data_IF_077739994878
#
_entry.id   IF_077739994878
#
_cell.length_a   1.000
_cell.length_b   1.000
_cell.length_c   1.000
_cell.angle_alpha   90.00
_cell.angle_beta   90.00
_cell.angle_gamma   90.00
#
_symmetry.space_group_name_H-M   'P 1'
#
loop_
_entity.id
_entity.type
_entity.pdbx_description
1 polymer ?
#
# COMPACT_ATOMS: atom_id res chain seq x y z
N UNK A 1 5.20 -29.29 -20.41
CA UNK A 1 5.30 -27.52 -19.45
C UNK A 1 3.81 -27.27 -19.52
N UNK A 2 3.13 -28.35 -18.43
CA UNK A 2 1.52 -27.24 -17.70
C UNK A 2 1.38 -25.84 -17.88
N UNK A 3 0.66 -25.44 -18.34
CA UNK A 3 -0.21 -24.10 -18.20
C UNK A 3 -0.61 -23.61 -16.66
N UNK A 4 -0.36 -23.25 -15.66
CA UNK A 4 -0.98 -23.15 -14.92
C UNK A 4 -2.68 -22.33 -15.39
N UNK A 5 -3.57 -23.12 -14.52
CA UNK A 5 -4.61 -23.77 -14.30
C UNK A 5 -4.81 -21.74 -14.07
N UNK A 6 -5.69 -21.35 -15.11
CA UNK A 6 -6.59 -19.81 -13.98
C UNK A 6 -7.35 -20.48 -13.32
N UNK A 7 -7.17 -20.34 -12.05
CA UNK A 7 -7.91 -20.13 -10.52
C UNK A 7 -8.94 -19.81 -10.96
N UNK A 8 -10.24 -20.12 -11.17
CA UNK A 8 -11.64 -19.51 -11.12
C UNK A 8 -11.87 -19.44 -9.34
N UNK A 9 -11.16 -17.92 -8.80
CA UNK A 9 -11.22 -17.37 -7.73
C UNK A 9 -12.69 -17.64 -7.45
N UNK A 10 -13.35 -18.26 -6.70
CA UNK A 10 -14.86 -18.31 -6.08
C UNK A 10 -14.74 -16.85 -5.39
N UNK A 11 -15.87 -16.66 -5.50
CA UNK A 11 -16.70 -14.92 -4.61
C UNK A 11 -16.91 -15.44 -3.16
N UNK A 12 -16.59 -16.44 -2.41
CA UNK A 12 -16.68 -16.63 -1.06
C UNK A 12 -15.32 -17.05 -0.90
N UNK A 13 -14.31 -17.43 -1.38
CA UNK A 13 -12.82 -17.63 -1.24
C UNK A 13 -12.39 -15.82 -1.21
N UNK A 14 -12.55 -15.04 -2.49
CA UNK A 14 -12.36 -13.81 -2.26
C UNK A 14 -12.58 -12.68 -0.93
N UNK A 15 -13.98 -13.06 -0.56
CA UNK A 15 -14.50 -12.57 0.70
C UNK A 15 -14.05 -13.43 1.84
N UNK A 16 -13.68 -14.78 1.90
CA UNK A 16 -12.78 -14.90 3.25
C UNK A 16 -11.50 -14.23 2.98
N UNK A 17 -10.60 -14.01 2.15
CA UNK A 17 -9.22 -13.30 1.83
C UNK A 17 -9.82 -11.90 2.57
N UNK A 18 -10.50 -11.01 2.08
CA UNK A 18 -11.22 -9.70 2.43
C UNK A 18 -10.92 -9.85 3.96
N UNK A 19 -12.30 -10.77 4.44
CA UNK A 19 -12.21 -10.59 5.69
C UNK A 19 -11.15 -10.66 6.39
N UNK A 20 -10.15 -11.43 6.44
CA UNK A 20 -9.18 -11.85 7.29
C UNK A 20 -8.30 -10.78 7.13
N UNK A 21 -8.07 -10.17 5.85
CA UNK A 21 -7.48 -8.72 5.94
C UNK A 21 -8.00 -7.32 6.66
N UNK A 22 -9.33 -7.58 6.51
CA UNK A 22 -9.99 -6.64 7.34
C UNK A 22 -9.81 -6.27 8.85
N UNK A 23 -9.98 -8.19 9.57
CA UNK A 23 -9.77 -8.27 11.02
C UNK A 23 -7.84 -8.04 11.37
N UNK A 24 -7.24 -8.60 10.26
CA UNK A 24 -5.92 -7.89 10.68
C UNK A 24 -5.64 -6.55 10.60
N UNK A 25 -6.23 -5.72 9.95
CA UNK A 25 -6.27 -4.23 10.12
C UNK A 25 -6.68 -3.46 11.27
N UNK A 26 -7.97 -4.00 11.66
CA UNK A 26 -8.46 -3.52 12.73
C UNK A 26 -8.17 -4.40 13.95
N UNK A 27 -6.80 -4.89 13.87
CA UNK A 27 -6.05 -5.33 15.06
C UNK A 27 -5.16 -4.64 15.41
N UNK A 28 -4.21 -3.46 14.56
CA UNK A 28 -3.45 -2.56 14.34
C UNK A 28 -3.95 -1.50 14.96
N UNK A 29 -3.27 -0.79 15.86
CA UNK A 29 -4.04 0.34 16.52
C UNK A 29 -3.57 1.38 15.37
N UNK A 30 -2.58 1.56 14.71
CA UNK A 30 -2.16 2.68 13.68
C UNK A 30 -0.88 1.35 12.71
N UNK A 31 -0.71 1.99 11.48
CA UNK A 31 -0.02 0.90 10.32
C UNK A 31 0.96 2.77 9.43
N UNK A 32 2.12 2.01 9.28
CA UNK A 32 2.74 2.24 8.06
C UNK A 32 2.63 1.85 6.53
N UNK A 33 2.34 2.25 5.58
CA UNK A 33 1.83 1.58 4.57
C UNK A 33 3.21 1.99 3.01
N UNK A 34 3.82 0.97 2.84
CA UNK A 34 5.11 1.19 1.63
C UNK A 34 3.93 1.41 0.55
N UNK A 35 3.83 2.70 -0.10
CA UNK A 35 2.83 3.04 -0.79
C UNK A 35 3.46 3.53 -2.35
N UNK A 36 3.36 3.32 -3.64
CA UNK A 36 4.63 3.18 -4.98
C UNK A 36 3.41 3.50 -5.33
N UNK A 37 2.15 3.81 -5.33
CA UNK A 37 0.95 4.38 -6.34
C UNK A 37 0.75 2.83 -7.56
N UNK A 38 0.88 1.94 -7.03
CA UNK A 38 0.06 0.68 -7.95
C UNK A 38 -1.30 0.10 -7.15
N UNK A 39 -1.54 -0.40 -8.09
CA UNK A 39 -3.20 -1.09 -7.85
C UNK A 39 -2.89 -1.22 -6.44
N UNK A 40 -2.39 -2.11 -5.51
CA UNK A 40 -2.45 -3.57 -4.53
C UNK A 40 -2.17 -1.68 -3.57
N UNK A 41 -1.11 -1.46 -3.39
CA UNK A 41 -0.71 -0.21 -2.82
C UNK A 41 -1.69 0.57 -2.41
N UNK A 42 -2.52 0.75 -3.61
CA UNK A 42 -3.48 2.03 -3.52
C UNK A 42 -4.66 1.07 -2.49
N UNK A 43 -5.09 -0.10 -3.50
CA UNK A 43 -6.19 -1.04 -2.75
C UNK A 43 -5.99 -0.89 -0.60
N UNK A 44 -4.87 -1.06 -0.32
CA UNK A 44 -4.65 -1.35 0.65
C UNK A 44 -4.28 -0.39 2.02
N UNK A 45 -3.80 1.42 1.54
CA UNK A 45 -3.78 1.87 1.75
C UNK A 45 -5.25 2.41 1.78
N UNK A 46 -6.34 2.54 1.17
CA UNK A 46 -7.44 2.34 0.64
C UNK A 46 -8.20 1.75 1.97
N UNK A 47 -8.03 0.40 1.73
CA UNK A 47 -8.75 -0.18 3.13
C UNK A 47 -8.35 0.13 4.89
N UNK A 48 -6.96 0.21 4.76
CA UNK A 48 -6.17 0.86 6.12
C UNK A 48 -6.93 2.15 6.71
N UNK A 49 -6.91 3.28 5.87
CA UNK A 49 -7.52 4.66 5.85
C UNK A 49 -9.02 4.22 6.62
N UNK A 50 -10.00 2.98 5.55
CA UNK A 50 -11.25 2.86 6.25
C UNK A 50 -11.80 2.24 7.20
N UNK A 51 -10.36 2.00 7.76
CA UNK A 51 -10.62 0.76 8.78
C UNK A 51 -10.18 1.21 10.45
N UNK A 52 -9.14 1.85 9.95
CA UNK A 52 -8.22 2.78 11.16
C UNK A 52 -8.47 4.40 11.69
N UNK A 53 -9.21 4.90 10.50
CA UNK A 53 -8.91 5.98 9.88
C UNK A 53 -7.83 6.89 9.68
N UNK A 54 -7.80 8.07 9.31
CA UNK A 54 -6.57 8.56 8.56
C UNK A 54 -5.86 9.19 9.00
N UNK A 55 -6.23 9.59 11.16
CA UNK A 55 -5.31 9.82 12.02
C UNK A 55 -3.93 8.78 11.88
N UNK A 56 -4.05 7.23 11.70
CA UNK A 56 -3.70 6.10 12.23
C UNK A 56 -3.11 5.69 10.83
N UNK A 57 -2.57 6.01 9.74
CA UNK A 57 -2.29 5.61 8.79
C UNK A 57 -1.16 6.51 7.98
N UNK A 58 -0.04 6.10 8.17
CA UNK A 58 1.37 7.09 7.51
C UNK A 58 1.55 6.16 6.19
N UNK A 59 1.43 7.06 5.11
CA UNK A 59 1.55 6.33 3.83
C UNK A 59 3.53 7.10 3.53
N UNK A 60 4.08 6.03 3.12
CA UNK A 60 5.49 6.02 3.07
C UNK A 60 5.94 5.57 1.25
N UNK A 61 6.46 6.88 0.88
CA UNK A 61 6.78 6.80 -0.61
C UNK A 61 8.34 6.77 -0.48
N UNK A 62 8.99 5.62 -1.72
CA UNK A 62 10.51 6.01 -1.60
C UNK A 62 10.61 6.44 -2.68
N UNK A 63 11.47 7.43 -2.54
CA UNK A 63 12.18 7.68 -3.66
C UNK A 63 13.64 6.87 -4.29
N UNK A 64 13.98 6.33 -5.63
CA UNK A 64 14.66 6.18 -6.26
C UNK A 64 14.97 6.75 -7.38
N UNK A 65 16.22 6.73 -7.25
CA UNK A 65 16.70 7.82 -8.83
C UNK A 65 16.05 7.00 -10.00
N UNK A 66 15.45 6.18 -9.90
CA UNK A 66 15.10 5.39 -11.15
C UNK A 66 13.48 5.60 -11.39
N UNK A 67 12.45 6.56 -10.51
CA UNK A 67 11.57 6.78 -10.79
C UNK A 67 11.18 8.02 -11.20
N UNK A 68 10.60 8.55 -12.54
CA UNK A 68 10.40 9.69 -12.80
C UNK A 68 10.03 10.71 -11.81
N UNK A 69 10.10 11.90 -12.18
CA UNK A 69 9.07 12.87 -11.03
C UNK A 69 7.79 13.00 -11.66
N UNK A 70 7.60 12.93 -12.81
CA UNK A 70 5.83 12.53 -12.25
C UNK A 70 4.94 11.37 -12.01
N UNK A 71 5.58 9.93 -11.65
CA UNK A 71 5.12 9.00 -11.54
C UNK A 71 4.90 8.94 -9.66
N UNK A 72 6.25 9.96 -9.43
CA UNK A 72 6.05 10.53 -7.77
C UNK A 72 5.63 11.67 -7.41
N UNK A 73 5.05 12.47 -8.08
CA UNK A 73 3.73 13.15 -8.08
C UNK A 73 2.44 12.85 -8.40
N UNK A 74 2.10 12.00 -8.94
CA UNK A 74 0.82 10.76 -8.94
C UNK A 74 0.72 10.06 -7.86
N UNK A 75 2.17 9.49 -7.32
CA UNK A 75 1.57 8.75 -6.10
C UNK A 75 1.54 9.69 -4.90
N UNK A 76 2.08 11.04 -4.37
CA UNK A 76 1.82 12.08 -3.55
C UNK A 76 0.19 12.70 -3.66
N UNK A 77 -0.29 12.64 -4.97
CA UNK A 77 -1.47 12.85 -5.40
C UNK A 77 -2.81 12.04 -4.80
N UNK A 78 -2.56 10.73 -4.78
CA UNK A 78 -2.67 9.73 -4.42
C UNK A 78 -2.90 9.43 -2.92
N UNK A 79 -1.75 9.89 -2.26
CA UNK A 79 -1.73 9.63 -0.72
C UNK A 79 -2.36 11.06 -0.19
N UNK A 80 -2.96 11.74 -0.32
CA UNK A 80 -3.89 12.97 0.61
C UNK A 80 -3.27 12.82 1.86
N UNK A 81 -2.39 13.81 2.02
CA UNK A 81 -1.86 14.08 3.61
C UNK A 81 -1.16 12.92 4.35
N UNK A 82 0.31 13.56 4.22
CA UNK A 82 1.50 12.95 5.10
C UNK A 82 1.80 11.37 4.35
N UNK A 83 2.75 11.88 2.96
CA UNK A 83 3.72 11.00 2.49
C UNK A 83 4.85 11.27 2.89
N UNK A 84 5.37 10.70 4.03
CA UNK A 84 6.48 10.15 4.25
C UNK A 84 7.90 9.97 3.73
N UNK A 85 8.78 11.11 3.02
CA UNK A 85 10.00 11.05 1.94
C UNK A 85 10.80 9.90 2.66
N UNK A 86 10.99 8.66 3.04
CA UNK A 86 12.90 8.07 3.10
C UNK A 86 13.44 8.37 2.57
N UNK A 87 14.62 9.35 2.82
CA UNK A 87 15.57 9.13 2.37
C UNK A 87 17.16 8.63 2.93
N UNK A 88 17.51 7.51 2.25
CA UNK A 88 18.95 7.38 3.31
C UNK A 88 19.82 8.06 2.84
N UNK A 89 20.56 8.55 4.54
CA UNK A 89 22.13 8.98 4.28
C UNK A 89 22.58 8.77 3.92
N UNK A 90 23.58 9.24 2.47
CA UNK A 90 24.87 8.19 2.37
C UNK A 90 25.72 7.87 3.57
N UNK A 91 26.57 6.76 3.65
CA UNK A 91 27.33 6.45 4.76
C UNK A 91 28.53 7.77 4.85
N UNK A 92 28.97 7.72 5.59
CA UNK A 92 29.99 8.61 5.96
C UNK A 92 31.90 8.02 5.35
N UNK A 93 32.00 8.44 4.72
CA UNK A 93 33.00 8.15 3.81
C UNK A 93 34.16 8.40 4.90
#
# INVERSE_FOLDING_TARGET
MALPQRNHLDHTELEGKRSHLYEIIASLESVAVAFQGGLTSTYLLAVCRDILGPANVLAVTTQSSVWSSSELAEARARAVLSAFLWRPSKPAN
#
